data_IF_061930773820
#
_entry.id   IF_061930773820
#
_cell.length_a   1.000
_cell.length_b   1.000
_cell.length_c   1.000
_cell.angle_alpha   90.00
_cell.angle_beta   90.00
_cell.angle_gamma   90.00
#
_symmetry.space_group_name_H-M   'P 1'
#
loop_
_entity.id
_entity.type
_entity.pdbx_description
1 polymer ?
#
# COMPACT_ATOMS: atom_id res chain seq x y z
N UNK A 1 1.44 219.88 43.33
CA UNK A 1 2.53 220.26 44.35
C UNK A 1 1.85 218.24 45.13
N UNK A 2 3.19 218.40 45.74
CA UNK A 2 2.72 217.27 46.91
C UNK A 2 2.91 215.76 46.04
N UNK A 3 3.03 214.71 46.25
CA UNK A 3 3.92 214.36 47.48
C UNK A 3 3.92 212.87 48.04
N UNK A 4 4.39 211.64 47.73
CA UNK A 4 4.16 210.60 48.68
C UNK A 4 3.41 209.88 48.86
N UNK A 5 3.29 208.39 48.89
CA UNK A 5 2.47 207.32 49.88
C UNK A 5 1.83 206.27 48.48
N UNK A 6 1.51 205.73 47.26
CA UNK A 6 1.41 204.91 46.71
C UNK A 6 2.16 203.74 46.82
N UNK A 7 2.91 203.45 47.85
CA UNK A 7 4.23 201.96 47.51
C UNK A 7 4.17 201.14 48.53
N UNK A 8 3.07 200.94 49.75
CA UNK A 8 3.62 200.25 51.06
C UNK A 8 2.49 199.12 50.74
N UNK A 9 1.59 199.26 50.35
CA UNK A 9 0.13 198.10 49.97
C UNK A 9 0.32 197.23 49.11
N UNK A 10 1.15 197.41 47.62
CA UNK A 10 1.10 196.10 46.83
C UNK A 10 2.29 195.76 47.20
N UNK A 11 3.55 196.14 47.95
CA UNK A 11 4.65 195.40 48.34
C UNK A 11 4.04 194.42 49.24
N UNK A 12 2.86 194.40 49.99
CA UNK A 12 2.91 193.53 50.87
C UNK A 12 1.63 192.15 50.19
N UNK A 13 0.99 192.06 49.03
CA UNK A 13 0.12 191.58 48.96
C UNK A 13 1.16 190.46 47.58
N UNK A 14 2.51 191.04 47.55
CA UNK A 14 3.35 190.37 46.54
C UNK A 14 4.23 189.29 47.40
N UNK A 15 4.56 189.82 48.80
CA UNK A 15 5.17 188.91 49.86
C UNK A 15 4.44 187.68 50.04
N UNK A 16 3.13 188.00 49.96
CA UNK A 16 1.99 186.90 50.93
C UNK A 16 1.87 185.61 49.44
N UNK A 17 1.96 186.08 48.52
CA UNK A 17 2.25 185.28 47.54
C UNK A 17 3.43 184.28 47.23
N UNK A 18 4.20 185.24 47.17
CA UNK A 18 5.88 184.31 46.95
C UNK A 18 5.93 183.21 48.49
N UNK A 19 5.12 183.66 49.37
CA UNK A 19 5.23 182.90 50.30
C UNK A 19 4.60 181.49 50.36
N UNK A 20 2.85 181.54 49.42
CA UNK A 20 2.22 180.32 49.41
C UNK A 20 2.99 179.46 47.95
N UNK A 21 3.81 179.85 47.20
CA UNK A 21 4.35 179.38 46.09
C UNK A 21 5.34 178.57 46.38
N UNK A 22 6.24 179.01 47.15
CA UNK A 22 7.12 177.97 48.49
C UNK A 22 7.05 176.83 49.05
N UNK A 23 5.50 177.32 49.87
CA UNK A 23 5.02 176.11 50.40
C UNK A 23 4.40 175.23 49.78
N UNK A 24 3.58 175.26 48.99
CA UNK A 24 3.58 174.48 47.63
C UNK A 24 4.07 173.30 47.17
N UNK A 25 5.36 174.00 46.61
CA UNK A 25 6.84 173.10 46.15
C UNK A 25 7.44 172.28 47.18
N UNK A 26 7.19 172.86 48.48
CA UNK A 26 7.86 171.59 49.64
C UNK A 26 7.17 170.43 49.88
N UNK A 27 5.62 170.81 49.60
CA UNK A 27 4.85 169.52 49.70
C UNK A 27 5.00 168.55 48.60
N UNK A 28 5.02 169.25 47.36
CA UNK A 28 5.02 167.89 46.01
C UNK A 28 6.41 167.34 45.96
N UNK A 29 7.68 168.18 46.83
CA UNK A 29 8.86 167.30 47.12
C UNK A 29 8.93 165.82 48.30
N UNK A 30 8.14 166.43 49.04
CA UNK A 30 7.91 165.42 49.62
C UNK A 30 7.42 164.05 49.64
N UNK A 31 6.01 164.10 48.85
CA UNK A 31 5.56 162.86 48.19
C UNK A 31 6.07 162.27 47.07
N UNK A 32 6.86 162.76 46.23
CA UNK A 32 7.64 161.87 45.67
C UNK A 32 8.98 161.09 46.17
N UNK A 33 9.39 161.52 47.39
CA UNK A 33 10.33 160.78 47.76
C UNK A 33 9.27 159.68 48.37
N UNK A 34 8.58 159.50 49.19
CA UNK A 34 7.47 158.96 49.61
C UNK A 34 6.91 157.61 48.25
N UNK A 35 6.97 157.75 47.70
CA UNK A 35 6.65 156.65 46.64
C UNK A 35 8.01 155.79 45.98
N UNK A 36 9.08 156.52 46.07
CA UNK A 36 10.38 155.70 45.59
C UNK A 36 10.55 154.62 46.70
N UNK A 37 10.13 155.05 48.22
CA UNK A 37 10.62 154.15 49.18
C UNK A 37 9.61 152.92 49.12
N UNK A 38 8.44 152.98 48.38
CA UNK A 38 7.47 151.83 48.28
C UNK A 38 8.19 150.99 47.44
N UNK A 39 8.53 151.30 46.35
CA UNK A 39 8.78 150.66 45.09
C UNK A 39 10.18 149.87 45.71
N UNK A 40 11.03 150.15 46.40
CA UNK A 40 12.09 149.44 46.66
C UNK A 40 12.45 148.26 47.59
N UNK A 41 10.81 148.66 48.52
CA UNK A 41 10.79 147.40 49.62
C UNK A 41 9.98 145.90 48.68
N UNK A 42 8.64 145.90 47.37
CA UNK A 42 8.64 145.48 46.70
C UNK A 42 9.70 144.08 46.24
N UNK A 43 10.40 145.25 45.82
CA UNK A 43 11.83 144.28 44.77
C UNK A 43 12.42 143.25 45.55
N UNK A 44 12.69 143.55 47.08
CA UNK A 44 13.37 142.24 47.91
C UNK A 44 12.64 141.34 48.27
N UNK A 45 11.15 141.41 48.73
CA UNK A 45 10.89 140.66 49.15
C UNK A 45 10.61 139.48 47.68
N UNK A 46 10.72 139.76 45.97
CA UNK A 46 10.80 138.92 45.05
C UNK A 46 12.00 138.44 45.32
N UNK A 47 12.98 138.63 45.30
CA UNK A 47 14.65 138.16 45.11
C UNK A 47 14.43 136.74 46.58
N UNK A 48 13.63 137.02 47.93
CA UNK A 48 14.06 136.45 48.76
C UNK A 48 13.29 134.96 48.48
N UNK A 49 11.80 135.06 47.92
CA UNK A 49 10.70 134.17 48.04
C UNK A 49 11.82 133.13 46.58
N UNK A 50 12.63 133.39 46.00
CA UNK A 50 13.15 132.70 44.34
C UNK A 50 14.27 131.93 45.29
N UNK A 51 14.92 132.26 45.88
CA UNK A 51 15.92 131.86 46.65
C UNK A 51 15.69 130.12 47.36
N UNK A 52 14.82 130.48 47.98
CA UNK A 52 14.23 129.39 49.06
C UNK A 52 13.77 128.44 47.74
N UNK A 53 12.97 128.52 46.91
CA UNK A 53 12.72 127.24 45.68
C UNK A 53 14.12 126.60 45.15
N UNK A 54 14.74 127.03 44.79
CA UNK A 54 15.72 126.61 44.62
C UNK A 54 16.76 125.49 45.70
N UNK A 55 16.50 126.33 47.32
CA UNK A 55 17.22 124.71 47.81
C UNK A 55 16.51 123.13 48.04
N UNK A 56 15.09 123.62 47.72
CA UNK A 56 14.50 122.21 48.30
C UNK A 56 14.36 121.67 47.12
N UNK A 57 14.85 121.34 45.88
CA UNK A 57 15.08 121.22 44.25
C UNK A 57 16.63 120.33 44.60
N UNK A 58 16.99 120.96 45.12
CA UNK A 58 18.37 119.82 45.22
C UNK A 58 18.47 118.74 46.60
N UNK A 59 18.04 119.31 47.38
CA UNK A 59 17.79 118.26 48.48
C UNK A 59 17.20 116.73 48.03
N UNK A 60 15.75 116.87 47.12
CA UNK A 60 15.26 116.10 46.91
C UNK A 60 15.96 115.27 45.14
N UNK A 61 17.07 115.73 44.44
CA UNK A 61 17.54 114.93 43.63
C UNK A 61 18.59 114.34 44.52
N UNK A 62 19.26 114.38 45.52
CA UNK A 62 20.02 113.46 46.21
C UNK A 62 19.30 112.00 46.72
N UNK A 63 18.58 112.16 47.52
CA UNK A 63 17.48 111.51 47.86
C UNK A 63 17.09 110.33 46.82
N UNK A 64 16.81 111.19 45.59
CA UNK A 64 16.22 109.73 44.88
C UNK A 64 17.64 108.92 43.69
N UNK A 65 19.28 109.54 43.92
CA UNK A 65 19.81 109.43 43.56
C UNK A 65 20.71 108.05 44.49
N UNK A 66 20.23 108.01 45.73
CA UNK A 66 20.96 107.49 46.54
C UNK A 66 19.41 105.69 46.37
N UNK A 67 18.06 106.14 46.64
CA UNK A 67 17.17 104.90 46.33
C UNK A 67 17.54 103.93 44.90
N UNK A 68 18.18 104.56 44.13
CA UNK A 68 18.50 103.96 42.77
C UNK A 68 19.41 102.77 43.07
N UNK A 69 20.21 103.09 43.81
CA UNK A 69 22.02 102.49 44.04
C UNK A 69 21.02 100.91 44.58
N UNK A 70 19.94 101.17 45.92
CA UNK A 70 20.12 100.38 46.87
C UNK A 70 19.12 99.44 46.03
N UNK A 71 18.54 99.34 44.97
CA UNK A 71 17.71 98.80 44.17
C UNK A 71 18.13 97.79 42.72
N UNK A 72 19.40 98.49 42.42
CA UNK A 72 20.41 97.68 41.51
C UNK A 72 21.14 96.34 42.06
N UNK A 73 21.65 97.07 43.47
CA UNK A 73 22.25 95.63 44.42
C UNK A 73 21.47 94.41 44.77
N UNK A 74 19.57 94.76 44.90
CA UNK A 74 18.74 93.94 45.29
C UNK A 74 18.47 92.69 44.19
N UNK A 75 18.57 93.48 42.67
CA UNK A 75 18.18 92.98 41.50
C UNK A 75 18.96 91.88 41.56
N UNK A 76 20.36 91.98 41.32
CA UNK A 76 21.41 91.11 41.15
C UNK A 76 21.79 90.09 41.68
N UNK A 77 21.07 90.47 43.25
CA UNK A 77 21.73 88.82 44.10
C UNK A 77 20.55 88.07 43.82
N UNK A 78 19.28 88.16 43.93
CA UNK A 78 18.36 87.14 43.57
C UNK A 78 18.41 86.89 42.15
N UNK A 79 19.27 87.24 41.32
CA UNK A 79 19.56 86.39 39.94
C UNK A 79 20.30 85.60 39.90
N UNK A 80 21.75 85.62 40.85
CA UNK A 80 22.63 84.80 40.81
C UNK A 80 22.16 83.81 42.05
N UNK A 81 21.11 83.77 42.87
CA UNK A 81 20.68 82.46 43.68
C UNK A 81 19.39 81.87 42.62
N UNK A 82 18.84 82.58 42.14
CA UNK A 82 17.86 81.83 40.78
C UNK A 82 18.99 80.74 39.82
N UNK A 83 19.51 81.21 39.42
CA UNK A 83 20.76 80.36 38.21
C UNK A 83 21.36 79.39 38.86
N UNK A 84 21.74 79.40 40.92
CA UNK A 84 22.10 78.29 41.29
C UNK A 84 21.20 77.09 41.43
N UNK A 85 20.14 77.51 41.91
CA UNK A 85 19.00 76.32 41.96
C UNK A 85 18.30 75.60 40.86
N UNK A 86 18.72 76.58 40.15
CA UNK A 86 18.78 75.71 38.40
C UNK A 86 19.61 74.42 38.07
N UNK A 87 20.87 74.79 38.27
CA UNK A 87 22.26 74.41 38.04
C UNK A 87 22.18 72.86 38.97
N UNK A 88 21.59 73.41 40.43
CA UNK A 88 20.92 72.48 41.03
C UNK A 88 20.24 70.71 40.93
N UNK A 89 19.07 71.78 40.46
CA UNK A 89 17.63 70.67 39.76
C UNK A 89 18.25 69.86 38.81
N UNK A 90 18.76 70.66 37.73
CA UNK A 90 19.37 70.05 36.25
C UNK A 90 20.70 68.51 36.79
N UNK A 91 21.22 68.67 37.88
CA UNK A 91 22.45 67.91 38.27
C UNK A 91 21.94 66.55 38.92
N UNK A 92 20.63 66.77 40.32
CA UNK A 92 19.74 65.85 40.26
C UNK A 92 18.90 64.90 39.33
N UNK A 93 18.46 65.26 38.25
CA UNK A 93 17.37 64.91 37.43
C UNK A 93 18.83 63.77 36.70
N UNK A 94 19.74 64.35 35.94
CA UNK A 94 20.87 64.25 35.59
C UNK A 94 21.28 62.56 35.99
N UNK A 95 21.50 62.28 37.53
CA UNK A 95 21.67 61.40 38.38
C UNK A 95 20.51 60.79 38.25
N UNK A 96 19.67 60.98 38.40
CA UNK A 96 18.21 60.26 38.40
C UNK A 96 17.81 59.32 37.16
N UNK A 97 18.21 60.19 35.93
CA UNK A 97 18.68 59.52 34.61
C UNK A 97 19.46 58.24 34.27
N UNK A 98 20.45 58.64 34.88
CA UNK A 98 21.62 57.83 34.86
C UNK A 98 21.44 56.85 35.45
N UNK A 99 20.76 56.58 36.80
CA UNK A 99 19.83 55.35 37.83
C UNK A 99 18.88 54.74 37.02
N UNK A 100 18.33 55.16 36.62
CA UNK A 100 17.19 54.67 35.28
C UNK A 100 17.53 53.75 34.65
N UNK A 101 18.42 54.24 33.62
CA UNK A 101 18.94 53.66 32.10
C UNK A 101 19.92 52.27 32.84
N UNK A 102 20.86 52.69 34.33
CA UNK A 102 21.53 51.22 34.67
C UNK A 102 20.80 49.97 35.47
N UNK A 103 19.01 50.68 35.96
CA UNK A 103 18.43 49.35 36.00
C UNK A 103 17.34 48.85 34.84
N UNK A 104 17.58 49.85 34.41
CA UNK A 104 16.87 49.23 32.85
C UNK A 104 18.07 48.50 32.01
N UNK A 105 19.04 48.51 31.75
CA UNK A 105 20.00 47.87 31.45
C UNK A 105 20.15 46.00 32.04
N UNK A 106 20.17 46.80 33.24
CA UNK A 106 20.05 45.04 34.50
C UNK A 106 19.16 44.36 34.45
N UNK A 107 17.75 45.05 33.88
CA UNK A 107 16.65 44.02 34.11
C UNK A 107 16.84 43.28 32.45
N UNK A 108 17.45 44.24 31.31
CA UNK A 108 17.50 43.32 30.37
C UNK A 108 18.22 42.77 29.90
N UNK A 109 19.65 42.60 30.82
CA UNK A 109 20.41 41.72 30.80
C UNK A 109 20.32 40.43 31.29
N UNK A 110 19.18 40.50 32.86
CA UNK A 110 18.64 39.65 33.15
C UNK A 110 17.25 38.64 32.62
N UNK A 111 16.49 39.77 31.75
CA UNK A 111 15.98 39.18 30.75
C UNK A 111 16.44 38.01 29.75
N UNK A 112 17.49 38.56 29.00
CA UNK A 112 18.47 38.10 28.40
C UNK A 112 18.87 36.75 28.68
N UNK A 113 19.34 36.94 29.57
CA UNK A 113 20.46 35.47 30.48
C UNK A 113 19.30 34.25 30.54
N UNK A 114 17.80 35.05 31.21
CA UNK A 114 16.70 34.12 31.45
C UNK A 114 16.32 32.97 30.39
N UNK A 115 15.73 34.33 28.95
CA UNK A 115 15.60 33.32 27.78
C UNK A 115 16.91 32.57 27.22
N UNK A 116 17.93 32.68 27.06
CA UNK A 116 19.11 32.47 26.48
C UNK A 116 19.07 30.13 27.97
N UNK A 117 19.09 30.64 29.27
CA UNK A 117 18.80 29.45 29.68
C UNK A 117 17.26 28.89 29.40
N UNK A 118 16.65 29.70 29.03
CA UNK A 118 15.40 28.57 28.74
C UNK A 118 15.41 28.06 27.01
N UNK A 119 15.85 28.81 26.12
CA UNK A 119 16.18 28.22 25.03
C UNK A 119 17.33 26.84 25.15
N UNK A 120 18.50 27.45 25.47
CA UNK A 120 19.20 26.26 26.28
C UNK A 120 18.68 24.86 26.97
N UNK A 121 17.35 24.97 27.66
CA UNK A 121 17.23 24.22 28.15
C UNK A 121 15.89 23.15 27.02
N UNK A 122 15.23 24.07 26.41
CA UNK A 122 14.29 23.02 25.57
C UNK A 122 15.29 22.95 24.28
N UNK A 123 16.48 23.32 24.26
CA UNK A 123 17.30 22.92 23.22
C UNK A 123 17.93 21.48 23.60
N UNK A 124 18.07 20.94 25.08
CA UNK A 124 18.47 19.99 25.76
C UNK A 124 17.07 18.99 25.70
N UNK A 125 15.47 19.29 26.38
CA UNK A 125 14.61 19.00 26.20
C UNK A 125 15.01 18.51 24.59
N UNK A 126 14.61 19.02 23.38
CA UNK A 126 14.14 18.62 21.91
C UNK A 126 15.42 18.02 21.72
N UNK A 127 16.57 17.48 21.80
CA UNK A 127 17.65 16.57 21.70
C UNK A 127 17.11 15.68 22.64
N UNK A 128 16.91 15.53 23.61
CA UNK A 128 16.25 14.52 24.82
C UNK A 128 14.95 13.78 24.08
N UNK A 129 14.52 14.68 23.43
CA UNK A 129 12.96 13.61 23.29
C UNK A 129 13.67 13.62 21.57
N UNK A 130 14.23 13.95 21.10
CA UNK A 130 15.04 13.26 19.71
C UNK A 130 15.54 11.95 18.94
N UNK A 131 16.74 11.76 20.45
CA UNK A 131 17.38 10.85 20.92
C UNK A 131 16.41 9.82 21.23
N UNK A 132 15.45 9.84 22.17
CA UNK A 132 14.06 8.87 22.73
C UNK A 132 13.08 8.62 21.39
N UNK A 133 12.84 9.33 20.44
CA UNK A 133 12.35 9.13 19.38
C UNK A 133 12.89 7.98 18.27
N UNK A 134 14.98 8.00 17.81
CA UNK A 134 14.85 7.54 17.41
C UNK A 134 15.51 6.39 18.04
N UNK A 135 15.83 6.17 18.33
CA UNK A 135 15.71 5.06 19.26
C UNK A 135 14.16 4.01 19.94
N UNK A 136 13.07 4.51 19.60
CA UNK A 136 12.06 3.92 19.64
C UNK A 136 11.73 3.35 17.83
N UNK A 137 11.82 4.31 17.27
CA UNK A 137 12.34 3.79 15.62
C UNK A 137 12.78 3.16 15.23
N UNK A 138 13.99 2.96 15.76
CA UNK A 138 15.20 1.74 15.75
C UNK A 138 14.83 0.64 16.28
N UNK A 139 14.05 0.40 17.75
CA UNK A 139 13.36 -0.96 17.95
C UNK A 139 12.60 -1.05 17.50
N UNK A 140 11.67 -0.37 16.52
CA UNK A 140 10.09 -0.61 16.00
C UNK A 140 10.88 -1.40 14.22
N UNK A 141 11.89 -0.57 14.18
CA UNK A 141 12.21 -1.05 12.57
C UNK A 141 12.87 -3.13 12.71
N UNK A 142 13.93 -2.63 13.80
CA UNK A 142 14.12 -4.02 14.62
C UNK A 142 13.28 -5.23 14.28
N UNK A 143 12.24 -4.79 14.99
CA UNK A 143 11.08 -5.29 15.17
C UNK A 143 10.26 -5.90 14.40
N UNK A 144 10.05 -4.92 13.01
CA UNK A 144 9.58 -5.28 11.75
C UNK A 144 10.32 -5.81 11.05
N UNK A 145 11.28 -5.59 10.98
CA UNK A 145 13.09 -6.51 10.05
C UNK A 145 12.56 -8.47 10.74
N UNK A 146 12.76 -8.31 11.89
CA UNK A 146 13.02 -9.54 12.51
C UNK A 146 11.84 -10.37 12.10
N UNK A 147 10.18 -9.56 12.67
CA UNK A 147 9.27 -10.57 12.18
C UNK A 147 8.77 -10.40 10.23
N UNK A 148 9.19 -9.56 9.42
CA UNK A 148 9.62 -10.18 7.84
C UNK A 148 9.94 -11.61 7.65
N UNK A 149 11.82 -11.21 8.23
CA UNK A 149 12.65 -12.65 8.43
C UNK A 149 12.03 -13.70 8.71
N UNK A 150 11.07 -14.00 9.57
CA UNK A 150 10.38 -15.30 10.59
C UNK A 150 9.57 -15.21 9.56
N UNK A 151 8.58 -14.57 9.30
CA UNK A 151 7.50 -14.57 8.06
C UNK A 151 8.17 -15.58 6.65
N UNK A 152 9.11 -14.56 6.15
CA UNK A 152 9.99 -15.40 4.74
C UNK A 152 10.80 -16.94 5.20
N UNK A 153 11.27 -16.94 6.03
CA UNK A 153 12.07 -18.60 6.90
C UNK A 153 10.31 -19.31 6.93
N UNK A 154 9.21 -19.07 7.66
CA UNK A 154 8.43 -19.82 7.69
C UNK A 154 7.44 -19.98 6.25
N UNK A 155 7.43 -18.56 5.15
CA UNK A 155 6.71 -19.39 3.84
C UNK A 155 8.15 -19.81 2.86
N UNK A 156 9.17 -19.56 3.22
CA UNK A 156 10.56 -20.77 2.49
C UNK A 156 9.85 -21.83 2.99
N UNK A 157 10.31 -22.25 4.27
CA UNK A 157 9.73 -23.47 4.71
C UNK A 157 8.62 -24.82 4.43
N UNK A 158 7.43 -23.95 4.01
CA UNK A 158 5.93 -23.80 3.93
C UNK A 158 6.39 -24.50 2.08
N UNK A 159 6.58 -23.32 1.48
CA UNK A 159 7.01 -23.97 -0.12
C UNK A 159 8.18 -24.85 -0.14
N UNK A 160 8.96 -25.25 0.72
CA UNK A 160 10.01 -26.58 0.78
C UNK A 160 9.04 -27.68 1.23
N UNK A 161 8.45 -27.65 2.16
CA UNK A 161 7.57 -28.97 2.25
C UNK A 161 6.53 -28.97 1.27
N UNK A 162 5.82 -28.22 0.53
CA UNK A 162 4.84 -28.29 -0.32
C UNK A 162 5.83 -29.08 -1.47
N UNK A 163 6.47 -28.38 -1.84
CA UNK A 163 7.48 -29.24 -3.09
C UNK A 163 8.24 -30.14 -2.63
N UNK A 164 8.40 -30.75 -1.47
CA UNK A 164 8.53 -32.26 -1.17
C UNK A 164 7.70 -33.15 -1.20
N UNK A 165 6.49 -32.61 -0.58
CA UNK A 165 5.24 -33.37 -1.42
C UNK A 165 4.57 -33.48 -2.37
N UNK A 166 4.68 -32.93 -3.08
CA UNK A 166 4.75 -32.69 -4.57
C UNK A 166 5.81 -33.62 -5.55
N UNK A 167 7.25 -33.41 -5.01
CA UNK A 167 7.99 -34.74 -5.44
C UNK A 167 7.55 -36.09 -4.83
N UNK A 168 7.52 -36.65 -3.32
CA UNK A 168 6.35 -38.14 -3.16
C UNK A 168 5.50 -38.09 -3.75
N UNK A 169 4.95 -37.26 -3.55
CA UNK A 169 3.47 -37.68 -4.81
C UNK A 169 3.73 -38.28 -6.26
N UNK A 170 4.93 -37.21 -6.83
CA UNK A 170 5.19 -37.86 -8.50
C UNK A 170 6.33 -38.87 -8.12
N UNK A 171 7.00 -39.03 -6.99
CA UNK A 171 7.60 -40.48 -7.15
C UNK A 171 6.86 -41.65 -7.00
N UNK A 172 5.96 -41.36 -6.35
CA UNK A 172 4.88 -42.13 -5.51
C UNK A 172 4.28 -42.95 -6.72
N UNK A 173 3.56 -41.95 -7.87
CA UNK A 173 2.91 -42.10 -8.95
C UNK A 173 3.88 -43.12 -10.15
N UNK A 174 4.95 -42.61 -10.09
CA UNK A 174 5.86 -42.94 -10.70
C UNK A 174 6.60 -44.32 -10.76
N UNK A 175 6.73 -44.48 -9.25
CA UNK A 175 7.02 -46.01 -8.91
C UNK A 175 5.28 -46.69 -8.94
N UNK A 176 4.07 -46.63 -9.05
CA UNK A 176 3.12 -47.41 -9.48
C UNK A 176 2.98 -47.50 -10.72
N UNK A 177 3.05 -46.52 -11.52
CA UNK A 177 3.24 -46.77 -13.23
C UNK A 177 4.10 -47.85 -13.91
N UNK A 178 5.39 -47.92 -12.54
CA UNK A 178 6.31 -48.78 -13.08
C UNK A 178 5.68 -50.52 -12.76
N UNK A 179 5.56 -50.16 -11.78
CA UNK A 179 4.70 -51.55 -11.09
C UNK A 179 3.67 -52.11 -12.13
N UNK A 180 2.46 -50.92 -12.50
CA UNK A 180 1.90 -51.59 -13.64
C UNK A 180 2.23 -52.19 -14.88
N UNK A 181 3.83 -51.47 -15.63
CA UNK A 181 4.16 -51.67 -16.65
C UNK A 181 4.71 -52.94 -16.21
N UNK A 182 5.14 -53.34 -15.07
CA UNK A 182 5.79 -54.96 -15.16
C UNK A 182 4.77 -55.39 -14.96
N UNK A 183 3.76 -55.58 -14.54
CA UNK A 183 2.34 -56.44 -14.27
C UNK A 183 1.81 -56.42 -15.84
N UNK A 184 2.06 -55.84 -16.32
CA UNK A 184 1.56 -55.87 -17.89
C UNK A 184 2.29 -56.65 -18.95
N UNK A 185 3.64 -56.38 -18.37
CA UNK A 185 4.61 -57.20 -18.83
C UNK A 185 4.84 -58.77 -18.38
N UNK A 186 4.54 -59.17 -17.15
CA UNK A 186 4.78 -60.31 -16.84
C UNK A 186 3.19 -61.09 -17.16
N UNK A 187 2.22 -60.39 -17.34
CA UNK A 187 0.92 -61.40 -17.67
C UNK A 187 0.61 -61.29 -19.14
N UNK A 188 1.18 -60.39 -19.89
CA UNK A 188 1.84 -60.92 -21.49
C UNK A 188 2.69 -61.85 -21.57
N UNK A 189 3.49 -61.99 -20.77
CA UNK A 189 4.61 -63.44 -21.25
C UNK A 189 3.98 -64.43 -20.52
N UNK A 190 2.71 -64.06 -19.86
CA UNK A 190 2.06 -65.24 -19.60
C UNK A 190 1.42 -66.26 -20.49
N UNK A 191 0.56 -65.19 -20.72
CA UNK A 191 -0.80 -65.09 -21.95
C UNK A 191 -0.04 -65.56 -23.33
N UNK A 192 1.38 -65.22 -23.41
CA UNK A 192 2.20 -65.72 -24.48
C UNK A 192 2.70 -66.70 -24.46
N UNK A 193 3.37 -67.70 -23.39
CA UNK A 193 3.42 -68.71 -22.98
C UNK A 193 2.82 -69.82 -23.58
N UNK A 194 1.44 -69.30 -22.28
CA UNK A 194 0.43 -70.25 -22.73
C UNK A 194 -0.42 -70.08 -23.81
N UNK A 195 -0.23 -69.58 -24.85
CA UNK A 195 -0.32 -69.57 -26.02
C UNK A 195 0.60 -70.70 -26.78
N UNK A 196 2.02 -70.31 -26.40
CA UNK A 196 3.07 -71.09 -27.52
C UNK A 196 2.71 -72.34 -26.68
N UNK A 197 2.24 -72.56 -25.61
CA UNK A 197 2.40 -74.34 -25.05
C UNK A 197 0.54 -74.97 -25.90
N UNK A 198 -0.44 -73.91 -26.22
CA UNK A 198 -1.47 -74.18 -26.82
C UNK A 198 -0.90 -74.68 -27.88
N UNK A 199 -0.18 -73.81 -28.32
CA UNK A 199 0.28 -74.11 -30.06
C UNK A 199 0.58 -75.62 -30.32
N UNK A 200 1.38 -76.06 -29.79
CA UNK A 200 2.33 -76.90 -29.73
C UNK A 200 1.48 -78.13 -29.47
N UNK A 201 0.57 -77.99 -28.30
CA UNK A 201 -0.02 -79.11 -28.06
C UNK A 201 -1.10 -79.19 -29.23
N UNK A 202 -1.28 -78.12 -29.51
CA UNK A 202 -2.44 -78.29 -30.73
C UNK A 202 -1.65 -79.03 -32.03
N UNK A 203 -0.90 -78.82 -32.70
CA UNK A 203 0.22 -79.51 -33.49
C UNK A 203 0.32 -80.25 -33.66
N UNK A 204 0.79 -81.04 -31.98
CA UNK A 204 0.97 -82.53 -31.89
C UNK A 204 0.04 -83.16 -31.93
N UNK A 205 -1.16 -82.44 -31.44
CA UNK A 205 -2.64 -83.47 -31.72
C UNK A 205 -3.03 -83.63 -33.07
N UNK A 206 -2.94 -82.33 -33.83
CA UNK A 206 -3.21 -82.83 -35.44
C UNK A 206 -2.47 -83.67 -35.97
N UNK A 207 -0.82 -83.56 -35.69
CA UNK A 207 0.03 -84.76 -36.25
C UNK A 207 -0.68 -86.23 -36.05
N UNK A 208 -1.19 -86.08 -34.70
CA UNK A 208 -1.52 -88.27 -34.30
C UNK A 208 -3.22 -87.89 -34.99
N UNK A 209 -3.70 -87.02 -35.35
CA UNK A 209 -5.15 -87.41 -36.02
C UNK A 209 -4.75 -87.41 -37.42
N UNK A 210 -3.60 -86.72 -38.23
CA UNK A 210 -3.29 -87.07 -39.65
C UNK A 210 -2.48 -88.54 -40.21
N UNK A 211 -2.19 -88.57 -38.60
CA UNK A 211 -1.46 -89.93 -38.94
C UNK A 211 -2.48 -91.24 -38.77
N UNK A 212 -3.50 -91.31 -37.87
CA UNK A 212 -5.11 -91.90 -37.59
C UNK A 212 -5.40 -91.86 -38.91
N UNK A 213 -5.80 -90.77 -39.39
CA UNK A 213 -6.95 -90.86 -40.56
C UNK A 213 -6.47 -91.38 -41.72
N UNK A 214 -5.05 -91.36 -41.84
CA UNK A 214 -4.34 -91.86 -42.94
C UNK A 214 -3.82 -93.16 -42.86
N UNK A 215 -3.91 -93.82 -41.74
CA UNK A 215 -4.55 -95.27 -41.50
C UNK A 215 -5.60 -95.69 -41.46
N UNK A 216 -6.46 -94.57 -41.84
CA UNK A 216 -7.92 -95.47 -42.04
C UNK A 216 -8.61 -95.99 -40.80
N UNK A 217 -7.53 -95.36 -39.98
CA UNK A 217 -8.24 -96.46 -38.59
C UNK A 217 -9.49 -95.22 -37.83
N UNK A 218 -10.56 -95.68 -38.54
CA UNK A 218 -11.87 -94.66 -37.60
C UNK A 218 -12.44 -95.49 -36.68
N UNK A 219 -11.86 -94.68 -35.53
CA UNK A 219 -11.71 -95.54 -33.99
C UNK A 219 -12.51 -94.64 -32.82
N UNK A 220 -12.90 -95.19 -32.12
CA UNK A 220 -12.82 -94.59 -30.25
C UNK A 220 -12.17 -93.86 -30.54
N UNK A 221 -10.90 -94.19 -30.72
CA UNK A 221 -9.58 -93.04 -30.16
C UNK A 221 -9.99 -91.96 -30.64
N UNK A 222 -9.75 -91.74 -32.42
CA UNK A 222 -10.17 -90.20 -33.48
C UNK A 222 -11.09 -89.66 -32.82
N UNK A 223 -12.19 -90.56 -32.76
CA UNK A 223 -13.80 -89.64 -31.91
C UNK A 223 -12.96 -88.79 -30.78
N UNK A 224 -12.57 -89.76 -29.62
CA UNK A 224 -11.79 -88.98 -28.50
C UNK A 224 -11.14 -87.56 -28.36
N UNK A 225 -10.15 -87.96 -29.69
CA UNK A 225 -9.33 -86.82 -29.59
C UNK A 225 -9.89 -85.84 -30.83
N UNK A 226 -10.78 -85.86 -31.30
CA UNK A 226 -11.57 -84.58 -31.68
C UNK A 226 -12.67 -83.99 -30.96
N UNK A 227 -13.33 -85.07 -29.58
CA UNK A 227 -13.86 -84.77 -28.21
C UNK A 227 -13.00 -83.51 -27.82
N UNK A 228 -11.63 -84.02 -27.60
CA UNK A 228 -10.17 -82.98 -27.06
C UNK A 228 -10.37 -81.77 -27.88
N UNK A 229 -10.29 -82.21 -28.94
CA UNK A 229 -10.22 -80.77 -29.78
C UNK A 229 -11.41 -79.68 -29.81
N UNK A 230 -12.19 -80.38 -30.14
CA UNK A 230 -13.66 -79.39 -29.86
C UNK A 230 -13.71 -78.83 -28.21
N UNK A 231 -13.58 -79.70 -27.49
CA UNK A 231 -13.44 -78.96 -26.20
C UNK A 231 -12.40 -78.48 -25.94
N UNK A 232 -11.33 -78.09 -26.47
CA UNK A 232 -9.57 -77.04 -26.20
C UNK A 232 -10.64 -75.78 -27.42
N UNK A 233 -11.01 -76.27 -28.42
CA UNK A 233 -11.06 -74.57 -28.88
C UNK A 233 -12.39 -74.05 -28.08
N UNK A 234 -13.55 -74.54 -27.31
CA UNK A 234 -14.08 -73.98 -26.13
C UNK A 234 -13.40 -72.92 -25.44
N UNK A 235 -12.51 -73.70 -24.85
CA UNK A 235 -11.33 -73.52 -23.61
C UNK A 235 -10.82 -72.81 -23.96
N UNK A 236 -10.35 -72.73 -25.40
CA UNK A 236 -9.24 -71.22 -25.47
C UNK A 236 -10.36 -69.49 -25.19
N UNK A 237 -11.52 -69.81 -25.22
CA UNK A 237 -12.23 -68.61 -25.01
C UNK A 237 -12.37 -68.10 -23.22
N UNK A 238 -12.18 -68.95 -22.55
CA UNK A 238 -12.24 -68.73 -20.84
C UNK A 238 -11.29 -67.51 -20.39
N UNK A 239 -10.00 -67.54 -21.03
CA UNK A 239 -9.08 -65.87 -20.47
C UNK A 239 -10.22 -65.06 -21.00
N UNK A 240 -10.48 -64.86 -22.50
CA UNK A 240 -11.44 -63.75 -22.94
C UNK A 240 -12.30 -63.73 -21.96
N UNK A 241 -13.31 -64.62 -21.46
CA UNK A 241 -14.49 -64.45 -20.80
C UNK A 241 -14.38 -64.14 -19.14
N UNK A 242 -13.17 -64.53 -18.38
CA UNK A 242 -12.68 -63.90 -17.20
C UNK A 242 -12.13 -62.92 -17.30
N UNK A 243 -11.30 -62.28 -18.34
CA UNK A 243 -11.20 -60.94 -18.26
C UNK A 243 -11.90 -59.73 -18.68
N UNK A 244 -12.62 -60.54 -19.61
CA UNK A 244 -14.15 -59.47 -19.61
C UNK A 244 -14.97 -59.45 -18.76
N UNK A 245 -15.42 -60.17 -18.41
CA UNK A 245 -16.35 -59.99 -16.65
C UNK A 245 -15.40 -59.82 -15.60
N UNK A 246 -14.22 -60.02 -15.52
CA UNK A 246 -13.51 -58.90 -14.39
C UNK A 246 -13.84 -57.05 -14.51
N UNK A 247 -13.35 -56.98 -16.71
CA UNK A 247 -13.25 -55.59 -16.88
C UNK A 247 -15.09 -55.09 -16.29
N UNK A 248 -16.01 -56.15 -16.87
CA UNK A 248 -17.29 -55.50 -16.46
C UNK A 248 -17.65 -55.21 -14.46
N UNK A 249 -16.59 -55.93 -13.74
CA UNK A 249 -17.22 -55.69 -12.64
C UNK A 249 -16.55 -54.64 -12.23
N UNK A 250 -15.67 -54.05 -12.74
CA UNK A 250 -14.80 -53.23 -12.45
C UNK A 250 -15.36 -51.72 -12.69
N UNK A 251 -16.47 -51.74 -14.18
CA UNK A 251 -16.67 -50.31 -14.50
C UNK A 251 -18.34 -50.65 -13.99
N UNK A 252 -18.95 -51.51 -13.47
CA UNK A 252 -19.94 -51.25 -12.90
C UNK A 252 -19.66 -50.85 -11.53
N UNK A 253 -18.52 -50.89 -10.79
CA UNK A 253 -18.34 -50.80 -9.76
C UNK A 253 -17.94 -49.22 -9.69
N UNK A 254 -17.30 -48.74 -10.43
CA UNK A 254 -16.69 -47.45 -10.99
C UNK A 254 -17.58 -46.22 -11.49
N UNK A 255 -18.99 -47.18 -11.86
CA UNK A 255 -20.02 -46.28 -12.02
C UNK A 255 -20.95 -45.57 -10.84
N UNK A 256 -20.59 -46.81 -9.98
CA UNK A 256 -21.35 -46.38 -8.45
C UNK A 256 -20.78 -45.36 -7.95
N UNK A 257 -19.34 -44.69 -7.80
CA UNK A 257 -18.71 -44.00 -7.08
C UNK A 257 -18.69 -42.67 -7.50
N UNK A 258 -18.81 -42.50 -9.03
CA UNK A 258 -19.22 -41.28 -9.78
C UNK A 258 -17.83 -40.51 -10.48
N UNK A 259 -16.88 -40.67 -9.95
CA UNK A 259 -15.65 -40.21 -10.03
C UNK A 259 -14.30 -40.94 -10.69
N UNK A 260 -13.73 -41.34 -11.42
CA UNK A 260 -12.63 -42.05 -11.89
C UNK A 260 -11.21 -41.69 -11.22
N UNK A 261 -10.68 -42.19 -10.16
CA UNK A 261 -9.19 -42.15 -9.49
C UNK A 261 -8.42 -42.47 -11.12
N UNK A 262 -7.21 -41.74 -11.10
CA UNK A 262 -6.37 -41.46 -12.24
C UNK A 262 -5.89 -42.96 -12.05
N UNK A 263 -5.68 -43.55 -10.90
CA UNK A 263 -5.32 -44.68 -10.23
C UNK A 263 -5.89 -45.74 -10.94
N UNK A 264 -7.50 -45.89 -10.99
CA UNK A 264 -8.55 -46.90 -11.20
C UNK A 264 -8.60 -46.58 -12.59
N UNK A 265 -8.43 -45.77 -13.01
CA UNK A 265 -8.54 -45.44 -14.87
C UNK A 265 -7.36 -45.93 -15.45
N UNK A 266 -6.39 -46.03 -14.82
CA UNK A 266 -5.17 -46.94 -15.11
C UNK A 266 -4.97 -48.31 -15.26
N UNK A 267 -5.55 -49.19 -14.54
CA UNK A 267 -6.58 -50.33 -14.15
C UNK A 267 -7.07 -50.98 -14.65
N UNK A 268 -8.13 -50.39 -15.56
CA UNK A 268 -8.97 -50.43 -16.70
C UNK A 268 -8.62 -50.30 -17.91
N UNK A 269 -7.18 -49.42 -18.15
CA UNK A 269 -6.02 -49.35 -19.17
C UNK A 269 -5.36 -50.61 -19.33
N UNK A 270 -5.04 -51.19 -18.49
CA UNK A 270 -4.31 -52.50 -17.82
C UNK A 270 -5.03 -53.75 -18.73
N UNK A 271 -6.46 -53.97 -17.85
CA UNK A 271 -6.89 -55.07 -18.44
C UNK A 271 -7.69 -54.64 -19.89
N UNK A 272 -7.89 -53.71 -19.83
CA UNK A 272 -8.23 -53.45 -21.50
C UNK A 272 -7.13 -53.82 -22.54
N UNK A 273 -6.21 -53.33 -21.93
CA UNK A 273 -5.04 -54.12 -23.16
C UNK A 273 -4.52 -55.17 -22.92
N UNK A 274 -4.75 -55.81 -22.03
CA UNK A 274 -4.34 -57.40 -21.53
C UNK A 274 -5.68 -58.27 -22.64
N UNK A 275 -7.36 -57.77 -22.83
CA UNK A 275 -8.01 -58.41 -23.30
C UNK A 275 -7.95 -58.29 -24.42
N UNK A 276 -7.61 -57.16 -25.24
CA UNK A 276 -7.07 -57.07 -26.28
C UNK A 276 -6.27 -58.35 -26.87
N UNK A 277 -5.14 -57.85 -25.92
CA UNK A 277 -4.25 -59.24 -26.36
C UNK A 277 -4.59 -60.78 -26.86
N UNK A 278 -5.48 -61.24 -25.20
CA UNK A 278 -6.30 -62.59 -25.22
C UNK A 278 -7.23 -62.77 -26.62
N UNK A 279 -7.54 -61.68 -26.75
CA UNK A 279 -8.47 -61.91 -28.06
C UNK A 279 -7.58 -62.00 -29.31
N UNK A 280 -6.50 -61.72 -29.74
CA UNK A 280 -5.60 -61.74 -30.93
C UNK A 280 -4.93 -63.27 -30.86
N UNK A 281 -5.01 -63.83 -29.43
CA UNK A 281 -4.62 -65.24 -29.23
C UNK A 281 -5.75 -65.56 -29.72
N UNK A 282 -7.15 -65.67 -29.41
CA UNK A 282 -8.26 -66.30 -29.55
C UNK A 282 -8.20 -66.23 -31.18
N UNK A 283 -8.09 -64.85 -31.97
CA UNK A 283 -8.74 -64.94 -33.37
C UNK A 283 -7.70 -66.18 -33.95
N UNK A 284 -6.38 -65.85 -33.46
CA UNK A 284 -5.01 -66.96 -34.36
C UNK A 284 -5.34 -67.90 -33.96
N UNK A 285 -5.69 -68.50 -32.99
CA UNK A 285 -6.40 -70.26 -32.72
C UNK A 285 -7.20 -70.42 -33.95
N UNK A 286 -8.30 -69.74 -33.71
CA UNK A 286 -9.64 -69.80 -34.48
C UNK A 286 -9.35 -69.74 -36.37
N UNK A 287 -8.27 -68.94 -36.86
CA UNK A 287 -7.72 -68.95 -38.26
C UNK A 287 -7.30 -69.64 -38.03
N UNK A 288 -5.93 -70.41 -37.58
CA UNK A 288 -5.46 -71.73 -37.85
C UNK A 288 -6.50 -72.84 -37.89
N UNK A 289 -7.51 -72.82 -37.07
CA UNK A 289 -8.40 -74.20 -36.81
C UNK A 289 -8.88 -74.19 -38.40
N UNK A 290 -9.43 -73.08 -39.15
CA UNK A 290 -9.93 -72.54 -40.34
C UNK A 290 -8.78 -73.44 -41.58
N UNK A 291 -7.84 -73.11 -41.35
CA UNK A 291 -7.00 -73.03 -42.24
C UNK A 291 -6.74 -74.60 -42.61
N UNK A 292 -6.28 -75.39 -41.13
CA UNK A 292 -6.16 -76.66 -40.91
C UNK A 292 -7.37 -77.59 -41.39
N UNK A 293 -8.99 -77.24 -41.04
CA UNK A 293 -9.98 -77.73 -41.49
C UNK A 293 -10.21 -77.39 -43.00
N UNK A 294 -9.80 -76.68 -43.57
CA UNK A 294 -9.32 -76.15 -45.16
C UNK A 294 -8.70 -77.53 -45.74
N UNK A 295 -7.82 -77.29 -45.46
CA UNK A 295 -6.76 -78.63 -45.72
C UNK A 295 -7.27 -79.62 -45.85
N UNK A 296 -7.40 -80.57 -44.28
CA UNK A 296 -8.00 -81.63 -44.61
C UNK A 296 -9.66 -82.01 -45.07
N UNK A 297 -10.23 -81.03 -45.51
CA UNK A 297 -11.77 -81.02 -46.58
C UNK A 297 -10.92 -81.07 -47.92
N UNK A 298 -10.03 -80.57 -48.15
CA UNK A 298 -9.32 -81.05 -49.29
C UNK A 298 -8.73 -82.46 -49.71
N UNK A 299 -8.29 -82.92 -48.18
CA UNK A 299 -7.73 -84.29 -48.32
C UNK A 299 -7.96 -85.07 -48.28
N UNK A 300 -9.64 -85.40 -47.80
CA UNK A 300 -10.54 -86.12 -46.91
C UNK A 300 -11.84 -85.16 -47.13
N UNK A 301 -12.40 -85.24 -48.97
CA UNK A 301 -13.51 -85.07 -49.01
C UNK A 301 -14.72 -85.47 -48.93
N UNK A 302 -14.88 -86.40 -48.74
CA UNK A 302 -15.82 -87.97 -47.57
C UNK A 302 -16.04 -87.22 -46.41
N UNK A 303 -15.50 -86.67 -45.70
CA UNK A 303 -15.27 -85.91 -43.84
C UNK A 303 -16.06 -84.96 -44.13
N UNK A 304 -17.60 -84.30 -44.40
CA UNK A 304 -18.63 -83.50 -44.45
C UNK A 304 -18.15 -82.91 -43.11
N UNK A 305 -18.05 -83.78 -42.32
CA UNK A 305 -18.53 -82.76 -41.10
C UNK A 305 -17.01 -81.52 -40.90
N UNK A 306 -16.09 -81.39 -41.53
CA UNK A 306 -14.97 -80.68 -41.34
C UNK A 306 -15.17 -79.04 -41.25
N UNK A 307 -16.29 -79.11 -42.72
CA UNK A 307 -17.02 -78.33 -43.12
C UNK A 307 -17.53 -76.90 -41.71
N UNK A 308 -18.64 -78.20 -40.94
CA UNK A 308 -19.34 -77.39 -40.15
C UNK A 308 -18.30 -76.85 -38.82
N UNK A 309 -17.05 -77.93 -38.78
CA UNK A 309 -16.33 -77.40 -37.66
C UNK A 309 -15.33 -76.23 -37.99
N UNK A 310 -14.77 -76.09 -39.43
CA UNK A 310 -14.53 -74.70 -40.06
C UNK A 310 -15.62 -73.55 -39.99
N UNK A 311 -16.99 -73.10 -40.49
CA UNK A 311 -17.57 -73.03 -40.30
C UNK A 311 -17.84 -72.05 -38.65
N UNK A 312 -18.12 -73.08 -38.37
CA UNK A 312 -18.14 -72.74 -36.81
C UNK A 312 -16.76 -71.81 -36.15
N UNK A 313 -15.57 -72.28 -36.37
CA UNK A 313 -14.59 -71.49 -36.00
C UNK A 313 -14.53 -69.79 -36.79
N UNK A 314 -14.47 -70.00 -37.90
CA UNK A 314 -14.78 -68.45 -38.56
C UNK A 314 -16.00 -67.92 -37.91
N UNK A 315 -16.99 -68.78 -37.74
CA UNK A 315 -17.66 -67.27 -36.80
C UNK A 315 -17.04 -66.61 -35.84
N UNK A 316 -16.78 -67.57 -34.81
CA UNK A 316 -15.75 -67.38 -33.79
C UNK A 316 -15.06 -66.81 -33.79
N UNK A 317 -14.19 -66.82 -34.96
CA UNK A 317 -12.82 -65.43 -35.54
C UNK A 317 -13.88 -64.78 -35.44
N UNK A 318 -14.75 -64.17 -36.34
CA UNK A 318 -15.49 -62.98 -36.97
C UNK A 318 -15.98 -62.31 -35.56
N UNK A 319 -16.54 -63.48 -35.02
CA UNK A 319 -17.16 -62.26 -33.64
C UNK A 319 -15.70 -61.94 -32.57
N UNK A 320 -15.07 -62.41 -32.81
CA UNK A 320 -13.98 -61.91 -31.94
C UNK A 320 -13.04 -61.34 -32.06
N UNK A 321 -12.90 -60.92 -33.65
CA UNK A 321 -12.34 -59.85 -34.42
C UNK A 321 -13.18 -58.31 -33.95
N UNK A 322 -14.80 -58.28 -34.34
CA UNK A 322 -15.72 -57.55 -33.86
C UNK A 322 -15.81 -56.91 -32.24
N UNK A 323 -15.86 -57.88 -31.39
CA UNK A 323 -15.45 -57.77 -29.90
C UNK A 323 -14.39 -56.83 -29.54
N UNK A 324 -12.90 -56.76 -30.66
CA UNK A 324 -11.65 -56.59 -30.34
C UNK A 324 -11.60 -54.94 -31.02
N UNK A 325 -12.40 -54.79 -32.06
CA UNK A 325 -12.90 -53.76 -32.08
C UNK A 325 -13.45 -52.66 -31.59
N UNK A 326 -14.74 -53.40 -30.64
CA UNK A 326 -15.67 -52.68 -29.83
C UNK A 326 -14.36 -52.38 -28.57
N UNK A 327 -13.26 -53.37 -27.96
CA UNK A 327 -12.63 -52.84 -26.89
C UNK A 327 -11.66 -52.08 -27.33
N UNK A 328 -11.13 -51.96 -28.60
CA UNK A 328 -9.96 -50.67 -29.02
C UNK A 328 -10.74 -49.48 -28.75
N UNK A 329 -11.72 -49.59 -29.00
CA UNK A 329 -12.38 -48.42 -29.33
C UNK A 329 -12.71 -47.54 -27.48
N UNK A 330 -13.05 -48.47 -26.72
CA UNK A 330 -12.64 -48.50 -25.37
C UNK A 330 -11.26 -47.74 -24.75
N UNK A 331 -10.34 -48.65 -25.06
CA UNK A 331 -8.96 -48.11 -25.27
C UNK A 331 -8.90 -46.94 -25.90
N UNK A 332 -9.18 -46.41 -26.42
CA UNK A 332 -9.17 -45.05 -27.58
C UNK A 332 -10.05 -43.67 -26.93
N UNK A 333 -10.86 -44.34 -26.23
CA UNK A 333 -11.56 -43.50 -25.59
C UNK A 333 -10.78 -42.77 -24.11
N UNK A 334 -10.36 -44.40 -23.57
CA UNK A 334 -9.12 -44.26 -22.16
C UNK A 334 -8.29 -43.19 -22.44
N UNK A 335 -7.86 -43.43 -23.80
CA UNK A 335 -6.23 -42.50 -23.84
C UNK A 335 -6.85 -41.09 -24.66
N UNK A 336 -7.57 -41.20 -25.32
CA UNK A 336 -7.95 -39.53 -25.54
C UNK A 336 -9.20 -39.12 -24.66
N UNK A 337 -9.56 -39.29 -23.78
CA UNK A 337 -10.83 -38.37 -23.38
C UNK A 337 -10.25 -38.45 -21.72
N UNK A 338 -9.56 -37.68 -21.38
CA UNK A 338 -8.96 -37.99 -19.64
C UNK A 338 -9.97 -37.12 -18.55
N UNK A 339 -10.99 -36.84 -19.10
CA UNK A 339 -11.80 -36.27 -18.17
C UNK A 339 -13.45 -36.57 -18.35
N UNK A 340 -13.44 -37.01 -19.24
CA UNK A 340 -15.01 -37.86 -19.59
C UNK A 340 -15.31 -38.94 -19.16
N UNK A 341 -16.75 -39.59 -18.93
CA UNK A 341 -16.83 -41.25 -18.24
C UNK A 341 -17.28 -41.37 -19.57
N UNK A 342 -16.97 -42.68 -19.71
CA UNK A 342 -16.91 -43.93 -20.60
C UNK A 342 -18.20 -43.86 -21.05
N UNK A 343 -18.51 -43.83 -22.56
CA UNK A 343 -19.80 -43.88 -23.31
C UNK A 343 -20.25 -45.13 -23.17
N UNK A 344 -21.33 -44.82 -22.40
CA UNK A 344 -22.82 -45.94 -21.84
C UNK A 344 -23.06 -46.51 -23.39
N UNK A 345 -23.07 -46.18 -24.20
CA UNK A 345 -22.66 -46.69 -25.82
C UNK A 345 -21.77 -47.56 -26.22
N UNK A 346 -20.78 -47.21 -25.67
CA UNK A 346 -19.56 -47.88 -26.13
C UNK A 346 -19.99 -49.30 -25.21
N UNK A 347 -19.67 -48.81 -24.25
CA UNK A 347 -19.83 -50.09 -22.80
C UNK A 347 -20.79 -51.09 -23.32
N UNK A 348 -21.92 -50.60 -23.97
CA UNK A 348 -23.39 -51.78 -24.42
C UNK A 348 -23.19 -52.42 -25.73
N UNK A 349 -22.45 -51.49 -26.47
CA UNK A 349 -21.93 -52.13 -27.92
C UNK A 349 -20.85 -53.56 -27.86
N UNK A 350 -19.97 -53.63 -26.44
CA UNK A 350 -19.08 -54.47 -26.09
C UNK A 350 -19.38 -55.49 -25.37
N UNK A 351 -20.90 -55.46 -24.57
CA UNK A 351 -21.16 -56.54 -24.17
C UNK A 351 -21.73 -57.07 -25.28
N UNK A 352 -23.18 -56.59 -25.88
CA UNK A 352 -23.61 -57.04 -26.99
C UNK A 352 -22.54 -57.63 -27.85
N UNK A 353 -21.64 -57.27 -28.08
CA UNK A 353 -20.09 -58.01 -28.91
C UNK A 353 -19.98 -59.30 -27.92
N UNK A 354 -19.76 -59.53 -26.74
CA UNK A 354 -19.06 -60.31 -26.02
C UNK A 354 -20.48 -61.49 -26.16
N UNK A 355 -21.66 -61.19 -26.14
CA UNK A 355 -22.82 -62.46 -25.92
C UNK A 355 -23.04 -62.86 -26.83
N UNK A 356 -22.54 -62.01 -28.02
CA UNK A 356 -22.55 -62.61 -29.90
C UNK A 356 -21.45 -63.25 -29.47
N UNK A 357 -20.22 -63.41 -29.13
CA UNK A 357 -18.82 -64.57 -28.75
C UNK A 357 -19.65 -65.45 -28.11
N UNK A 358 -20.27 -65.09 -26.88
CA UNK A 358 -20.08 -66.59 -26.00
C UNK A 358 -21.21 -67.49 -26.86
N UNK A 359 -22.01 -67.28 -27.57
CA UNK A 359 -23.05 -67.84 -28.35
C UNK A 359 -22.51 -68.54 -29.22
N UNK A 360 -21.34 -67.90 -30.27
CA UNK A 360 -20.67 -68.61 -31.34
C UNK A 360 -19.60 -69.57 -30.82
N UNK A 361 -19.44 -69.70 -29.81
CA UNK A 361 -18.60 -70.25 -28.95
C UNK A 361 -19.28 -71.67 -27.69
N UNK A 362 -20.44 -71.82 -27.71
CA UNK A 362 -21.33 -72.56 -27.39
C UNK A 362 -21.97 -73.28 -27.95
N UNK A 363 -22.01 -73.07 -29.67
CA UNK A 363 -22.21 -73.55 -30.63
C UNK A 363 -21.20 -74.20 -31.47
N UNK A 364 -20.20 -74.56 -30.78
CA UNK A 364 -18.71 -75.54 -31.54
C UNK A 364 -19.52 -76.96 -31.34
N UNK A 365 -19.39 -77.32 -32.61
CA UNK A 365 -19.87 -78.77 -32.38
C UNK A 365 -19.76 -79.62 -31.32
N UNK A 366 -19.94 -80.84 -30.81
CA UNK A 366 -19.54 -81.88 -30.61
C UNK A 366 -19.41 -83.00 -31.30
N UNK A 367 -18.61 -84.47 -30.83
CA UNK A 367 -18.36 -85.40 -31.76
C UNK A 367 -19.38 -86.05 -31.56
N UNK A 368 -20.84 -86.00 -30.46
CA UNK A 368 -21.70 -86.39 -30.50
C UNK A 368 -22.63 -86.20 -31.28
N UNK A 369 -22.94 -84.81 -31.73
CA UNK A 369 -23.80 -83.70 -32.39
C UNK A 369 -23.32 -83.93 -33.97
N UNK A 370 -22.13 -83.89 -34.17
CA UNK A 370 -21.65 -84.66 -35.26
C UNK A 370 -21.75 -86.04 -35.88
N UNK A 371 -21.30 -86.76 -35.05
CA UNK A 371 -22.62 -87.60 -35.33
C UNK A 371 -23.83 -88.02 -35.44
N UNK A 372 -24.56 -87.85 -34.62
CA UNK A 372 -26.14 -87.72 -35.23
C UNK A 372 -26.39 -87.05 -36.23
N UNK A 373 -25.51 -86.10 -36.89
CA UNK A 373 -26.23 -85.07 -38.02
C UNK A 373 -25.32 -86.50 -39.08
N UNK A 374 -24.24 -87.39 -38.77
CA UNK A 374 -23.79 -87.39 -39.97
C UNK A 374 -22.83 -89.04 -40.05
N UNK A 375 -23.88 -89.80 -39.37
CA UNK A 375 -23.87 -91.01 -39.58
C UNK A 375 -25.62 -91.39 -39.85
N UNK A 376 -25.58 -92.46 -40.95
CA UNK A 376 -27.37 -92.54 -40.79
C UNK A 376 -27.12 -93.84 -40.15
N UNK A 377 -28.63 -93.74 -39.94
CA UNK A 377 -28.87 -95.20 -38.68
C UNK A 377 -28.30 -96.62 -39.01
#
# INVERSE_FOLDING_TARGET
NYGSRESEEVRRLRLQREEMQRAHEAEMKMMKEQMEAIKRSSELQRLEANRQLRGDMNEMKRQDQQRTQQLQYTIDANRREAEDRRRSQEAREATDRAARDRKWREQQEMMRRREEKEREQRERERRAENLKWDERNRAADLEYQTMREGHDREMSRIREDRDNKLREMVEESDRQRLLNEERVREEREKIGRAHQEYYERWNSMMREMLILMRERMWSQQIEKKWATRLAGLRDAHTPVRHSFNNLRYELENLTRTGILSAFDRSEIEVRVTLLIDQLNVLIDIMANEVEDMRRMVIEHPEAKFLVDIEQSSDEIRRAAVQMLRCVDDIERHLKCEFERPLSGDLWRNCERSFEELERNVERIPTTAGLRMKYQPN
#
